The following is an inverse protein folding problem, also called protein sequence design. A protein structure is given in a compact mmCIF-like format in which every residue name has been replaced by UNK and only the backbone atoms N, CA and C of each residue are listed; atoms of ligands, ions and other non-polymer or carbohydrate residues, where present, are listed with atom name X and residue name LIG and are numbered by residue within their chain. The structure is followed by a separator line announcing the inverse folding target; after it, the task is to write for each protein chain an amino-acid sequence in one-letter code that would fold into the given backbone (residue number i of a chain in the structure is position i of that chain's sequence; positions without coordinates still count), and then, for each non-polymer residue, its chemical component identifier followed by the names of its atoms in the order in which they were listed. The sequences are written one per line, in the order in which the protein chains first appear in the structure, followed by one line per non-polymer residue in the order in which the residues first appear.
data_IF_113098303800
#
_entry.id   IF_113098303800
#
_cell.length_a   1.000
_cell.length_b   1.000
_cell.length_c   1.000
_cell.angle_alpha   90.00
_cell.angle_beta   90.00
_cell.angle_gamma   90.00
#
_symmetry.space_group_name_H-M   'P 1'
#
loop_
_entity.id
_entity.type
_entity.pdbx_description
1 polymer ?
#
# COMPACT_ATOMS: atom_id res chain seq x y z
N UNK A 1 37.09 -40.29 -44.42
CA UNK A 1 36.93 -39.27 -45.28
C UNK A 1 35.68 -39.15 -45.74
N UNK A 2 34.43 -38.47 -45.27
CA UNK A 2 33.05 -39.19 -45.16
C UNK A 2 32.50 -38.08 -46.62
N UNK A 3 31.66 -38.82 -47.52
CA UNK A 3 30.61 -38.35 -48.49
C UNK A 3 30.39 -36.97 -48.32
N UNK A 4 30.55 -35.87 -49.37
CA UNK A 4 29.60 -35.32 -49.70
C UNK A 4 28.10 -35.80 -50.83
N UNK A 5 26.78 -34.74 -50.72
CA UNK A 5 25.80 -34.79 -51.26
C UNK A 5 24.97 -34.21 -50.84
N UNK A 6 24.63 -32.92 -51.25
CA UNK A 6 23.29 -31.76 -51.47
C UNK A 6 22.20 -31.48 -50.47
N UNK A 7 21.91 -30.50 -49.96
CA UNK A 7 20.98 -30.09 -49.99
C UNK A 7 20.46 -28.47 -50.50
N UNK A 8 19.74 -28.27 -51.48
CA UNK A 8 19.27 -26.98 -51.85
C UNK A 8 19.25 -25.64 -51.23
N UNK A 9 19.38 -24.51 -51.10
CA UNK A 9 19.39 -23.41 -50.78
C UNK A 9 18.02 -22.70 -51.57
N UNK A 10 17.33 -23.00 -51.32
CA UNK A 10 15.68 -22.03 -51.20
C UNK A 10 15.47 -21.05 -50.81
N UNK A 11 16.18 -19.70 -50.75
CA UNK A 11 15.89 -18.45 -50.64
C UNK A 11 13.76 -18.13 -50.82
N UNK A 12 13.48 -17.89 -49.20
CA UNK A 12 12.00 -17.64 -48.83
C UNK A 12 12.30 -16.47 -48.28
N UNK A 13 12.36 -15.52 -48.71
CA UNK A 13 11.65 -13.86 -47.80
C UNK A 13 10.02 -14.19 -47.25
N UNK A 14 9.73 -14.81 -46.35
CA UNK A 14 9.00 -14.70 -45.34
C UNK A 14 8.67 -13.01 -44.45
N UNK A 15 8.21 -12.27 -45.58
CA UNK A 15 7.35 -10.87 -45.15
C UNK A 15 6.24 -11.61 -43.87
N UNK A 16 6.49 -11.48 -42.48
CA UNK A 16 5.48 -11.80 -41.62
C UNK A 16 5.29 -10.50 -41.16
N UNK A 17 3.97 -9.72 -41.65
CA UNK A 17 2.64 -8.75 -41.09
C UNK A 17 2.52 -9.32 -40.15
N UNK A 18 3.18 -8.65 -38.88
CA UNK A 18 2.21 -9.06 -37.66
C UNK A 18 1.41 -8.19 -37.53
N UNK A 19 -0.21 -8.32 -38.18
CA UNK A 19 -0.79 -7.87 -37.31
C UNK A 19 -1.79 -7.47 -35.99
N UNK A 20 -1.24 -6.18 -35.68
CA UNK A 20 -2.02 -5.89 -34.10
C UNK A 20 -3.71 -6.41 -34.66
N UNK A 21 -3.87 -7.58 -33.54
CA UNK A 21 -5.11 -7.20 -33.04
C UNK A 21 -5.63 -7.18 -32.04
N UNK A 22 -5.73 -6.03 -31.61
CA UNK A 22 -6.51 -5.12 -30.17
C UNK A 22 -7.66 -6.01 -29.70
N UNK A 23 -7.64 -6.76 -28.55
CA UNK A 23 -8.85 -7.29 -27.81
C UNK A 23 -9.22 -6.62 -26.76
N UNK A 24 -9.96 -5.84 -26.84
CA UNK A 24 -10.38 -5.12 -25.22
C UNK A 24 -11.21 -6.02 -25.19
N UNK A 25 -10.98 -7.20 -24.23
CA UNK A 25 -12.52 -8.20 -23.35
C UNK A 25 -13.00 -7.34 -22.39
N UNK A 26 -14.05 -6.34 -22.20
CA UNK A 26 -15.27 -5.75 -21.64
C UNK A 26 -16.11 -6.83 -21.09
N UNK A 27 -15.57 -7.19 -19.19
CA UNK A 27 -16.79 -7.83 -18.23
C UNK A 27 -16.40 -6.77 -17.04
N UNK A 28 -17.51 -5.42 -17.51
CA UNK A 28 -17.77 -5.11 -16.24
C UNK A 28 -18.74 -5.57 -15.00
N UNK A 29 -17.63 -6.37 -14.26
CA UNK A 29 -18.39 -7.20 -12.89
C UNK A 29 -18.55 -5.66 -11.93
N UNK A 30 -19.92 -5.24 -12.09
CA UNK A 30 -20.78 -4.49 -11.58
C UNK A 30 -21.34 -4.87 -10.35
N UNK A 31 -20.59 -4.80 -9.04
CA UNK A 31 -21.34 -4.85 -7.72
C UNK A 31 -21.19 -3.13 -6.72
N UNK A 32 -21.85 -2.12 -7.22
CA UNK A 32 -22.40 -1.40 -6.36
C UNK A 32 -22.67 -1.72 -5.06
N UNK A 33 -21.55 -1.95 -3.96
CA UNK A 33 -21.61 -1.62 -3.07
C UNK A 33 -21.85 -0.72 -2.23
N UNK A 34 -22.46 0.05 -2.06
CA UNK A 34 -22.33 1.47 -1.00
C UNK A 34 -24.48 1.31 -1.00
N UNK A 35 -24.75 0.84 0.74
CA UNK A 35 -25.08 1.21 0.78
C UNK A 35 -25.79 0.13 2.32
N UNK A 36 -24.49 -0.42 2.31
CA UNK A 36 -25.51 -1.94 3.14
C UNK A 36 -24.96 -1.81 4.31
N UNK A 37 -25.50 -2.06 5.98
CA UNK A 37 -25.24 -2.25 7.25
C UNK A 37 -23.43 -2.56 7.52
N UNK A 38 -22.87 -2.30 8.01
CA UNK A 38 -21.65 -2.81 8.14
C UNK A 38 -21.34 -4.09 8.45
N UNK A 39 -20.86 -4.43 8.05
CA UNK A 39 -19.86 -6.01 8.30
C UNK A 39 -19.96 -6.37 10.04
N UNK A 40 -20.23 -7.22 10.43
CA UNK A 40 -19.82 -8.00 11.82
C UNK A 40 -18.43 -8.41 11.95
N UNK A 41 -18.33 -8.29 12.82
CA UNK A 41 -16.79 -8.46 13.37
C UNK A 41 -16.58 -9.49 14.87
N UNK A 42 -15.95 -10.21 14.77
CA UNK A 42 -15.97 -11.00 16.32
C UNK A 42 -15.06 -10.33 16.91
N UNK A 43 -15.36 -10.07 18.12
CA UNK A 43 -13.85 -9.62 19.68
C UNK A 43 -12.90 -10.32 19.07
N UNK A 44 -11.58 -9.48 19.16
CA UNK A 44 -10.24 -9.97 19.01
C UNK A 44 -9.71 -10.68 20.14
N UNK A 45 -8.94 -11.42 20.25
CA UNK A 45 -8.47 -11.96 21.62
C UNK A 45 -7.80 -10.62 22.16
N UNK A 46 -7.40 -10.54 23.48
CA UNK A 46 -6.80 -9.56 24.55
C UNK A 46 -5.13 -10.23 24.17
N UNK A 47 -4.21 -8.87 23.54
CA UNK A 47 -3.07 -9.29 23.51
C UNK A 47 -2.32 -8.33 24.66
N UNK A 48 -1.56 -8.68 25.20
CA UNK A 48 -0.78 -8.26 26.53
C UNK A 48 0.86 -7.75 26.04
N UNK A 49 1.55 -6.79 26.23
CA UNK A 49 2.81 -6.62 26.24
C UNK A 49 3.88 -7.36 27.11
N UNK A 50 4.52 -8.04 26.14
CA UNK A 50 5.74 -9.05 26.81
C UNK A 50 6.93 -8.47 28.32
N UNK A 51 7.27 -8.86 28.91
CA UNK A 51 8.33 -8.45 29.60
C UNK A 51 9.14 -7.35 29.78
N UNK A 52 9.72 -7.54 28.69
CA UNK A 52 11.02 -6.26 27.94
C UNK A 52 9.89 -4.88 27.64
N UNK A 53 8.71 -5.06 27.32
CA UNK A 53 7.89 -3.71 27.41
C UNK A 53 7.38 -2.92 28.54
N UNK A 54 8.13 -3.16 29.61
CA UNK A 54 7.81 -2.15 30.42
C UNK A 54 8.23 -1.06 31.03
N UNK A 55 7.77 -0.33 30.63
CA UNK A 55 7.93 0.97 30.76
C UNK A 55 7.86 1.78 32.20
N UNK A 56 8.98 2.64 31.60
CA UNK A 56 9.05 3.95 32.88
C UNK A 56 7.90 4.77 33.42
N UNK A 57 7.58 4.05 34.55
CA UNK A 57 6.46 4.89 35.14
C UNK A 57 6.13 6.49 34.72
N UNK A 58 4.78 6.59 34.29
CA UNK A 58 3.95 7.86 34.44
C UNK A 58 3.13 7.91 34.44
N UNK A 59 2.23 7.47 35.48
CA UNK A 59 0.14 7.46 35.22
C UNK A 59 -0.49 8.78 34.80
N UNK A 60 -1.04 8.91 33.59
CA UNK A 60 -1.96 9.82 33.35
C UNK A 60 -2.93 9.10 33.25
N UNK A 61 -3.79 9.15 34.72
CA UNK A 61 -5.70 8.65 34.68
C UNK A 61 -6.39 9.13 33.30
N UNK A 62 -6.84 8.62 32.20
CA UNK A 62 -8.24 8.86 32.44
C UNK A 62 -8.31 7.60 30.65
N UNK A 63 -9.05 6.36 30.50
CA UNK A 63 -9.90 5.98 29.73
C UNK A 63 -10.30 6.24 28.60
N UNK A 64 -9.78 7.47 27.99
CA UNK A 64 -10.46 8.09 27.21
C UNK A 64 -8.88 8.56 25.89
N UNK A 65 -9.25 7.91 25.34
CA UNK A 65 -8.43 8.27 23.63
C UNK A 65 -6.71 8.10 24.71
N UNK A 66 -6.23 7.16 24.17
CA UNK A 66 -4.73 7.32 24.61
C UNK A 66 -3.96 8.40 23.89
N UNK A 67 -3.19 9.09 24.83
CA UNK A 67 -2.08 10.15 23.93
C UNK A 67 -1.60 10.10 22.87
N UNK A 68 -1.98 10.99 21.44
CA UNK A 68 -1.41 10.48 20.19
C UNK A 68 -0.57 10.64 19.99
N UNK A 69 0.43 11.97 20.95
CA UNK A 69 1.74 11.81 20.77
C UNK A 69 2.48 11.36 21.96
N UNK A 70 2.38 10.44 22.42
CA UNK A 70 3.67 9.37 22.81
C UNK A 70 4.63 8.72 22.64
N UNK A 71 5.72 9.15 22.41
CA UNK A 71 6.81 9.20 21.66
C UNK A 71 7.16 7.52 21.59
N UNK A 72 6.65 7.23 22.67
CA UNK A 72 7.33 5.85 23.06
C UNK A 72 6.29 4.30 21.92
N UNK A 73 5.34 5.10 21.52
CA UNK A 73 4.11 3.85 20.62
C UNK A 73 4.97 3.92 19.30
N UNK A 74 4.50 2.60 19.04
CA UNK A 74 4.79 2.65 17.17
C UNK A 74 3.35 3.39 16.60
N UNK A 75 3.88 4.57 15.65
CA UNK A 75 2.77 4.66 15.14
C UNK A 75 2.43 4.02 13.94
N UNK A 76 0.92 3.52 13.72
CA UNK A 76 1.31 3.18 12.55
C UNK A 76 -0.52 3.79 11.79
N UNK A 77 0.09 3.91 10.25
CA UNK A 77 -0.97 4.71 9.46
C UNK A 77 -1.46 3.83 8.59
N UNK A 78 -2.99 4.01 8.12
CA UNK A 78 -3.85 3.20 7.70
C UNK A 78 -5.40 3.55 7.33
N UNK A 79 -5.54 3.65 5.85
CA UNK A 79 -6.82 3.69 5.34
C UNK A 79 -7.94 3.02 5.68
N UNK A 80 -8.91 3.28 5.85
CA UNK A 80 -10.11 2.31 6.77
C UNK A 80 -11.75 2.75 5.73
N UNK A 81 -11.02 2.30 4.50
CA UNK A 81 -12.38 1.86 3.08
C UNK A 81 -12.73 0.85 3.62
N UNK A 82 -14.52 0.95 3.62
CA UNK A 82 -15.67 0.01 4.13
C UNK A 82 -15.34 -1.25 3.02
N UNK A 83 -14.80 -0.76 1.72
CA UNK A 83 -14.46 -2.05 0.99
C UNK A 83 -13.18 -3.18 1.11
N UNK A 84 -12.37 -2.70 2.10
CA UNK A 84 -11.48 -3.09 2.07
C UNK A 84 -11.32 -3.11 3.79
N UNK A 85 -12.62 -2.98 4.66
CA UNK A 85 -12.51 -3.10 5.91
C UNK A 85 -12.08 -4.51 6.60
N UNK A 86 -12.47 -5.44 5.90
CA UNK A 86 -12.10 -6.51 6.46
C UNK A 86 -10.80 -7.30 6.12
N UNK A 87 -9.75 -6.56 5.20
CA UNK A 87 -8.23 -6.28 5.04
C UNK A 87 -7.77 -6.07 6.42
N UNK A 88 -8.41 -4.40 6.76
CA UNK A 88 -7.94 -3.55 7.87
C UNK A 88 -8.12 -4.29 9.19
N UNK A 89 -9.00 -5.37 9.35
CA UNK A 89 -9.41 -5.56 10.89
C UNK A 89 -8.27 -6.74 10.48
N UNK A 90 -8.09 -7.74 9.72
CA UNK A 90 -7.03 -8.33 9.98
C UNK A 90 -5.84 -8.17 9.82
N UNK A 91 -4.86 -6.90 9.32
CA UNK A 91 -4.08 -6.41 9.64
C UNK A 91 -3.76 -5.84 10.79
N UNK A 92 -4.88 -4.75 11.37
CA UNK A 92 -4.07 -4.96 12.70
C UNK A 92 -4.50 -6.22 13.34
N UNK A 93 -5.35 -7.14 13.62
CA UNK A 93 -5.20 -8.33 14.31
C UNK A 93 -3.96 -9.05 13.89
N UNK A 94 -3.28 -8.75 12.92
CA UNK A 94 -2.09 -9.52 12.38
C UNK A 94 -1.33 -9.00 13.52
N UNK A 95 -1.00 -7.82 13.75
CA UNK A 95 -0.18 -6.48 14.26
C UNK A 95 -0.23 -6.88 15.64
N UNK A 96 -1.46 -6.77 16.29
CA UNK A 96 -1.44 -7.06 17.66
C UNK A 96 -0.86 -8.58 18.23
N UNK A 97 -1.36 -9.53 17.39
CA UNK A 97 -0.89 -11.08 17.39
C UNK A 97 0.70 -11.15 17.47
N UNK A 98 1.14 -10.85 16.51
CA UNK A 98 2.93 -10.74 16.95
C UNK A 98 3.69 -9.94 17.07
N UNK A 99 3.37 -8.50 17.74
CA UNK A 99 4.31 -7.70 18.35
C UNK A 99 4.00 -8.03 19.65
N UNK A 100 5.26 -7.88 19.93
CA UNK A 100 5.91 -8.22 21.68
C UNK A 100 5.06 -7.14 22.50
N UNK A 101 4.87 -6.03 22.11
CA UNK A 101 4.16 -4.62 23.00
C UNK A 101 2.90 -4.37 22.32
N UNK A 102 1.89 -5.16 22.30
CA UNK A 102 0.99 -4.39 21.59
C UNK A 102 0.22 -3.50 22.38
N UNK A 103 0.17 -2.88 23.62
CA UNK A 103 -0.44 -1.76 24.21
C UNK A 103 0.49 -1.01 23.93
N UNK A 104 1.37 -0.61 23.08
CA UNK A 104 2.71 0.29 22.84
C UNK A 104 2.43 0.80 21.41
N UNK A 105 1.56 0.05 20.67
CA UNK A 105 0.75 0.49 19.20
C UNK A 105 -0.13 1.42 19.00
N UNK A 106 0.44 2.71 18.44
CA UNK A 106 -1.28 3.57 18.11
C UNK A 106 -1.40 3.37 16.76
N UNK A 107 -2.90 3.55 16.79
CA UNK A 107 -3.19 3.22 15.23
C UNK A 107 -3.83 4.57 14.45
N UNK A 108 -2.79 5.80 13.54
CA UNK A 108 -4.02 6.62 12.64
C UNK A 108 -5.09 6.13 11.40
N UNK A 109 -5.86 5.58 11.44
CA UNK A 109 -6.74 5.78 10.54
C UNK A 109 -7.48 7.07 9.89
N UNK A 110 -7.44 6.27 8.65
CA UNK A 110 -8.20 7.35 7.93
C UNK A 110 -9.39 7.40 6.87
N UNK A 111 -10.23 7.58 7.25
CA UNK A 111 -11.47 7.59 6.72
C UNK A 111 -12.24 8.33 5.95
N UNK A 112 -13.40 8.20 5.54
CA UNK A 112 -14.29 9.20 4.50
C UNK A 112 -15.19 9.57 5.90
N UNK A 113 -15.27 11.09 5.89
CA UNK A 113 -15.98 12.05 7.11
C UNK A 113 -17.25 11.29 7.50
N UNK A 114 -18.34 10.83 6.41
CA UNK A 114 -19.20 10.03 6.92
C UNK A 114 -19.37 8.63 7.55
N UNK A 115 -18.10 8.27 7.75
CA UNK A 115 -18.06 6.58 8.09
C UNK A 115 -17.06 6.60 9.76
N UNK A 116 -16.66 7.85 9.47
CA UNK A 116 -15.89 7.90 10.90
C UNK A 116 -16.36 7.52 12.31
N UNK A 117 -17.67 7.85 12.44
CA UNK A 117 -18.21 7.33 13.52
C UNK A 117 -18.60 5.96 13.73
N UNK A 118 -19.19 5.58 12.42
CA UNK A 118 -20.06 4.06 12.71
C UNK A 118 -18.39 2.93 12.12
N UNK A 119 -17.33 3.71 12.13
CA UNK A 119 -15.80 2.69 12.01
C UNK A 119 -15.28 2.97 13.45
N UNK A 120 -15.63 4.11 14.13
CA UNK A 120 -15.15 4.45 15.40
C UNK A 120 -15.69 2.87 16.05
N UNK A 121 -17.12 2.85 16.17
CA UNK A 121 -17.78 2.21 17.13
C UNK A 121 -17.53 0.81 16.68
N UNK A 122 -17.14 0.18 15.18
CA UNK A 122 -17.03 -1.24 15.27
C UNK A 122 -15.51 -1.68 15.70
N UNK A 123 -14.58 -0.97 15.15
CA UNK A 123 -13.01 -0.48 15.93
C UNK A 123 -13.02 -0.89 17.62
N UNK A 124 -13.85 0.07 18.13
CA UNK A 124 -13.76 -0.19 19.87
C UNK A 124 -14.52 -1.67 19.95
N UNK A 125 -15.71 -2.03 19.37
CA UNK A 125 -15.79 -3.53 19.93
C UNK A 125 -15.29 -4.85 19.34
N UNK A 126 -14.33 -4.43 17.91
CA UNK A 126 -13.99 -5.35 18.00
C UNK A 126 -12.21 -5.69 18.07
N UNK A 127 -11.84 -4.23 18.43
CA UNK A 127 -10.76 -4.87 19.23
C UNK A 127 -10.46 -3.42 20.84
N UNK A 128 -10.71 -3.99 21.60
CA UNK A 128 -11.16 -3.45 23.00
C UNK A 128 -10.15 -2.46 23.76
N UNK A 129 -8.98 -3.27 23.70
CA UNK A 129 -8.00 -2.03 23.81
C UNK A 129 -6.86 -1.57 22.99
N UNK A 130 -7.75 -1.08 21.65
CA UNK A 130 -6.92 -0.80 20.99
C UNK A 130 -6.97 1.22 20.81
N UNK A 131 -5.14 1.30 21.20
CA UNK A 131 -5.05 2.62 20.62
C UNK A 131 -5.16 3.56 19.61
N UNK A 132 -6.29 4.39 19.16
CA UNK A 132 -6.36 4.75 17.60
C UNK A 132 -7.14 6.14 17.88
N UNK A 133 -6.89 6.74 16.53
CA UNK A 133 -7.83 7.92 16.15
C UNK A 133 -7.99 7.76 14.48
N UNK A 134 -9.11 8.28 14.33
CA UNK A 134 -9.68 8.40 13.32
C UNK A 134 -9.94 9.67 12.56
N UNK A 135 -8.56 10.27 11.48
CA UNK A 135 -9.17 11.21 10.81
C UNK A 135 -10.03 11.27 9.81
N UNK A 136 -10.74 12.33 9.37
CA UNK A 136 -11.85 12.80 8.01
C UNK A 136 -10.45 12.82 6.86
N UNK A 137 -10.75 11.84 6.13
CA UNK A 137 -9.85 12.66 4.78
C UNK A 137 -11.22 12.71 3.53
N UNK A 138 -11.38 14.62 3.60
CA UNK A 138 -12.58 14.64 2.30
C UNK A 138 -11.79 14.57 1.11
N UNK A 139 -12.54 13.79 0.54
CA UNK A 139 -12.41 14.19 -1.52
C UNK A 139 -11.99 15.16 -1.95
N UNK A 140 -12.36 16.22 -1.04
CA UNK A 140 -12.16 17.79 -2.23
C UNK A 140 -10.75 17.63 -1.69
N UNK A 141 -9.52 17.02 -0.86
CA UNK A 141 -8.30 17.68 -0.42
C UNK A 141 -7.18 17.07 -1.85
N UNK A 142 -8.47 16.00 -2.53
CA UNK A 142 -7.64 15.60 -3.98
C UNK A 142 -8.64 15.73 -5.52
N UNK A 143 -9.37 16.56 -5.31
CA UNK A 143 -10.28 16.29 -6.50
C UNK A 143 -9.74 17.46 -7.35
N UNK A 144 -9.61 18.35 -6.94
CA UNK A 144 -8.67 19.20 -7.65
C UNK A 144 -7.13 19.12 -8.32
N UNK A 145 -7.17 17.63 -7.92
CA UNK A 145 -5.59 16.99 -8.37
C UNK A 145 -5.92 15.29 -9.52
N UNK A 146 -7.07 15.07 -8.95
CA UNK A 146 -7.26 13.96 -9.70
C UNK A 146 -8.25 14.25 -10.93
N UNK A 147 -7.87 13.14 -11.97
CA UNK A 147 -8.32 13.42 -13.18
C UNK A 147 -9.20 12.04 -13.11
N UNK A 148 -11.03 11.85 -13.15
CA UNK A 148 -11.71 10.81 -13.23
C UNK A 148 -11.05 9.99 -14.18
N UNK A 149 -11.42 8.34 -13.67
CA UNK A 149 -10.93 7.64 -14.73
C UNK A 149 -11.84 7.00 -15.45
N UNK A 150 -12.78 7.21 -16.66
CA UNK A 150 -13.25 6.81 -17.07
C UNK A 150 -13.28 4.71 -17.10
N UNK A 151 -12.21 4.42 -16.30
CA UNK A 151 -12.43 3.03 -16.84
C UNK A 151 -11.80 2.28 -15.37
N UNK A 152 -11.18 2.40 -14.32
CA UNK A 152 -10.90 2.41 -12.79
C UNK A 152 -11.51 2.91 -11.94
N UNK A 153 -12.80 3.22 -12.03
CA UNK A 153 -13.57 4.08 -10.86
C UNK A 153 -12.78 3.98 -9.13
N UNK A 154 -11.90 2.21 -8.58
CA UNK A 154 -11.76 2.27 -7.59
C UNK A 154 -10.16 3.19 -7.11
N UNK A 155 -9.39 3.13 -8.31
CA UNK A 155 -8.38 4.18 -8.27
C UNK A 155 -8.60 5.84 -7.97
N UNK A 156 -10.13 6.12 -8.33
CA UNK A 156 -10.78 7.16 -7.78
C UNK A 156 -10.89 7.87 -6.37
N UNK A 157 -10.89 6.56 -5.47
CA UNK A 157 -11.20 6.75 -4.05
C UNK A 157 -10.15 7.50 -4.18
N UNK A 158 -10.32 8.79 -2.95
CA UNK A 158 -9.54 9.59 -2.46
C UNK A 158 -9.04 9.22 -1.18
N UNK A 159 -9.15 8.25 -0.96
CA UNK A 159 -8.57 7.33 0.40
C UNK A 159 -7.29 6.38 -0.18
N UNK A 160 -7.08 6.17 -1.72
CA UNK A 160 -5.70 5.77 -1.82
C UNK A 160 -4.88 6.55 -2.10
N UNK A 161 -5.18 8.06 -2.04
CA UNK A 161 -3.77 9.09 -2.18
C UNK A 161 -3.50 9.44 -0.61
N UNK A 162 -4.19 8.90 0.66
CA UNK A 162 -4.29 9.40 2.16
C UNK A 162 -2.42 10.05 2.36
N UNK A 163 -1.77 8.65 1.91
CA UNK A 163 -0.37 8.50 1.97
C UNK A 163 0.84 9.94 1.57
N UNK A 164 0.13 10.34 1.04
CA UNK A 164 1.24 11.88 0.12
C UNK A 164 0.43 12.78 1.24
N UNK A 165 -0.18 12.80 2.43
CA UNK A 165 -1.02 13.93 3.34
C UNK A 165 -0.80 13.64 4.36
N UNK A 166 -0.14 12.27 5.22
CA UNK A 166 -0.45 11.81 6.22
C UNK A 166 0.28 12.58 7.13
N UNK A 167 1.34 13.73 6.76
CA UNK A 167 2.45 14.64 7.30
C UNK A 167 1.80 15.62 7.25
N UNK A 168 0.28 15.91 6.73
CA UNK A 168 -0.30 17.28 7.12
C UNK A 168 -1.60 17.02 7.18
N UNK A 169 -2.43 15.84 8.48
CA UNK A 169 -3.33 15.84 8.82
C UNK A 169 -3.46 15.57 9.81
N UNK A 170 -2.04 14.04 10.34
CA UNK A 170 -1.51 14.13 11.60
C UNK A 170 -0.96 14.96 12.58
N UNK A 171 -1.05 14.91 13.60
CA UNK A 171 -0.36 16.16 14.96
C UNK A 171 0.89 16.31 14.61
N UNK A 172 1.86 17.52 14.79
CA UNK A 172 3.42 17.68 14.55
C UNK A 172 3.99 16.63 15.50
N UNK A 173 3.34 16.48 16.44
CA UNK A 173 4.19 15.73 17.73
C UNK A 173 4.25 14.63 16.98
N UNK A 174 2.89 13.78 16.26
CA UNK A 174 3.66 12.63 15.99
C UNK A 174 4.92 12.54 14.41
N UNK A 175 6.28 12.23 14.59
CA UNK A 175 7.44 12.41 13.89
C UNK A 175 7.67 11.57 13.37
N UNK A 176 7.20 10.40 13.69
CA UNK A 176 7.43 8.94 12.58
C UNK A 176 5.95 8.20 12.37
N UNK A 177 6.03 7.63 11.23
CA UNK A 177 5.21 6.67 11.14
C UNK A 177 5.17 5.36 10.59
N UNK A 178 4.65 3.88 10.69
CA UNK A 178 4.66 3.18 9.71
C UNK A 178 3.28 2.82 8.73
N UNK A 179 3.87 3.18 7.44
CA UNK A 179 2.27 3.46 6.53
C UNK A 179 1.99 1.64 6.13
N UNK A 180 0.77 1.16 6.51
CA UNK A 180 0.27 -0.27 5.47
C UNK A 180 -0.78 0.24 5.06
N UNK A 181 -0.57 -0.53 4.08
CA UNK A 181 -2.08 -0.53 3.18
C UNK A 181 -2.97 -2.05 4.12
N UNK A 182 -4.27 -2.03 3.92
CA UNK A 182 -5.55 -2.26 4.08
C UNK A 182 -5.15 -4.00 4.11
N UNK A 183 -4.66 -4.79 3.10
CA UNK A 183 -4.05 -5.74 2.09
C UNK A 183 -3.29 -6.73 2.44
N UNK A 184 -2.45 -6.02 3.81
CA UNK A 184 -1.00 -7.26 4.75
C UNK A 184 -1.53 -7.45 5.47
N UNK A 185 -0.23 -8.85 6.08
CA UNK A 185 -0.78 -9.27 7.11
C UNK A 185 0.83 -9.17 7.81
N UNK A 186 1.35 -8.84 8.96
CA UNK A 186 2.30 -8.97 9.89
C UNK A 186 2.42 -10.50 10.41
N UNK A 187 3.66 -10.71 10.35
CA UNK A 187 4.00 -12.31 10.79
C UNK A 187 5.11 -12.07 11.66
N UNK A 188 5.62 -10.70 12.20
CA UNK A 188 7.05 -10.71 13.28
C UNK A 188 6.58 -9.75 13.64
N UNK A 189 7.53 -9.28 14.36
CA UNK A 189 7.20 -8.11 15.40
C UNK A 189 7.52 -6.76 14.93
N UNK A 190 6.78 -5.76 14.71
CA UNK A 190 6.66 -4.82 13.72
C UNK A 190 7.13 -3.58 14.60
N UNK A 191 7.90 -3.72 15.72
CA UNK A 191 9.10 -2.63 16.02
C UNK A 191 10.55 -2.97 15.37
N UNK A 192 10.71 -4.19 14.94
CA UNK A 192 11.99 -4.63 14.42
C UNK A 192 11.94 -3.58 12.99
N UNK A 193 10.53 -2.99 12.24
CA UNK A 193 10.40 -2.20 11.23
C UNK A 193 10.65 -0.59 11.61
N UNK A 194 9.94 -0.89 12.45
CA UNK A 194 9.77 0.47 13.40
C UNK A 194 11.25 1.50 13.48
N UNK A 195 12.16 0.71 13.98
CA UNK A 195 13.38 0.87 14.59
C UNK A 195 14.31 1.55 13.59
N UNK A 196 14.18 1.18 12.22
CA UNK A 196 14.52 1.23 10.86
C UNK A 196 14.99 2.53 10.74
N UNK A 197 16.56 2.98 10.72
CA UNK A 197 17.44 3.75 10.42
C UNK A 197 17.30 4.53 9.25
N UNK A 198 16.67 5.83 9.15
CA UNK A 198 16.22 6.15 7.79
C UNK A 198 17.38 7.60 8.10
N UNK A 199 18.85 7.55 7.70
CA UNK A 199 19.36 8.36 7.62
C UNK A 199 19.31 9.80 6.68
N UNK A 200 19.77 10.65 7.19
CA UNK A 200 19.60 12.26 6.36
C UNK A 200 20.68 12.41 5.05
N UNK A 201 19.95 13.00 4.09
CA UNK A 201 18.78 13.49 3.86
C UNK A 201 16.97 12.64 3.48
N UNK A 202 17.16 11.46 3.65
CA UNK A 202 16.33 10.59 3.57
C UNK A 202 15.05 10.54 4.22
N UNK A 203 13.68 10.55 3.66
CA UNK A 203 12.34 10.36 4.46
C UNK A 203 11.87 9.00 4.96
N UNK A 204 11.59 8.45 3.80
CA UNK A 204 10.98 7.45 3.60
C UNK A 204 11.81 5.68 3.28
N UNK A 205 11.69 5.06 4.58
CA UNK A 205 12.63 3.70 4.34
C UNK A 205 11.08 2.23 3.80
N UNK A 206 11.59 1.69 2.56
CA UNK A 206 10.67 0.94 2.24
C UNK A 206 11.38 -0.25 0.75
N UNK A 207 10.80 -1.65 0.90
CA UNK A 207 11.83 -2.41 0.10
C UNK A 207 11.60 -1.98 -1.15
N UNK A 208 12.86 -2.09 -1.67
CA UNK A 208 13.10 -1.61 -3.33
C UNK A 208 13.42 -2.87 -4.12
N UNK A 209 12.75 -2.69 -5.59
CA UNK A 209 12.96 -3.36 -6.45
C UNK A 209 13.39 -2.80 -7.42
N UNK A 210 14.79 -2.28 -8.00
CA UNK A 210 15.60 -1.98 -8.85
C UNK A 210 15.36 -2.52 -10.49
N UNK A 211 14.92 -3.45 -10.19
CA UNK A 211 14.88 -4.21 -12.06
C UNK A 211 13.00 -3.73 -12.44
N UNK A 212 12.70 -2.83 -12.15
CA UNK A 212 11.18 -2.74 -12.26
C UNK A 212 11.70 -2.02 -12.91
N UNK A 213 10.80 -2.22 -14.80
CA UNK A 213 10.28 -1.12 -15.94
C UNK A 213 9.76 0.13 -15.47
N UNK A 214 10.10 0.78 -15.76
CA UNK A 214 9.34 2.36 -15.11
C UNK A 214 8.82 2.95 -16.39
N UNK A 215 8.89 2.26 -17.45
CA UNK A 215 7.69 2.32 -18.80
C UNK A 215 6.18 1.77 -18.22
N UNK A 216 6.20 0.93 -17.69
CA UNK A 216 4.90 0.24 -17.13
C UNK A 216 4.27 1.34 -16.24
N UNK A 217 4.93 2.21 -15.81
CA UNK A 217 3.98 3.51 -14.88
C UNK A 217 3.96 4.82 -15.48
N UNK A 218 5.04 5.53 -16.44
CA UNK A 218 4.43 5.91 -16.92
C UNK A 218 4.55 6.29 -18.48
N UNK A 219 3.60 7.23 -19.18
CA UNK A 219 3.23 7.06 -20.51
C UNK A 219 4.47 7.57 -21.28
N UNK A 220 4.49 7.08 -22.93
CA UNK A 220 5.26 7.26 -23.75
C UNK A 220 5.77 8.84 -23.73
N UNK A 221 4.83 9.85 -23.54
CA UNK A 221 4.81 11.21 -23.67
C UNK A 221 5.47 11.64 -22.82
N UNK A 222 5.57 11.05 -21.34
CA UNK A 222 6.61 11.45 -20.17
C UNK A 222 8.20 11.04 -20.69
N UNK A 223 8.65 10.07 -21.42
CA UNK A 223 9.65 9.75 -21.83
C UNK A 223 10.10 10.79 -23.18
N UNK A 224 8.86 10.60 -24.34
CA UNK A 224 9.46 12.04 -24.58
C UNK A 224 9.79 13.72 -24.73
N UNK A 225 9.52 13.94 -23.26
CA UNK A 225 9.67 15.05 -22.89
C UNK A 225 11.21 15.07 -21.62
N UNK A 226 12.10 15.43 -22.46
CA UNK A 226 13.22 15.37 -21.59
C UNK A 226 13.50 16.39 -20.51
N UNK A 227 12.37 17.23 -20.28
CA UNK A 227 12.66 18.14 -19.07
C UNK A 227 11.57 17.15 -18.02
N UNK A 228 10.25 16.48 -18.52
CA UNK A 228 10.03 15.47 -17.14
C UNK A 228 10.56 14.14 -16.93
N UNK A 229 11.22 14.01 -17.79
CA UNK A 229 12.21 12.29 -17.49
C UNK A 229 13.32 12.06 -16.97
N UNK A 230 13.76 13.55 -17.65
CA UNK A 230 15.26 14.16 -16.59
C UNK A 230 15.15 13.92 -14.95
N UNK A 231 13.81 13.39 -14.56
CA UNK A 231 13.78 13.43 -12.96
C UNK A 231 14.28 11.71 -12.51
N UNK A 232 14.57 10.95 -13.60
CA UNK A 232 14.83 9.97 -13.23
C UNK A 232 16.37 9.76 -13.48
N UNK A 233 17.26 10.53 -14.27
CA UNK A 233 18.43 10.91 -14.56
C UNK A 233 19.26 10.69 -13.13
N UNK A 234 20.29 9.35 -12.95
CA UNK A 234 21.07 9.87 -12.01
C UNK A 234 21.93 11.28 -11.92
N UNK A 235 22.10 12.40 -10.94
CA UNK A 235 22.61 13.72 -11.30
C UNK A 235 23.97 12.96 -9.84
N UNK A 236 25.04 12.88 -10.51
CA UNK A 236 26.48 12.82 -9.93
C UNK A 236 26.92 13.78 -8.77
N UNK A 237 26.26 14.47 -8.48
CA UNK A 237 26.62 15.68 -7.16
C UNK A 237 25.39 15.34 -6.21
N UNK A 238 24.22 14.37 -6.30
CA UNK A 238 23.70 14.07 -5.20
C UNK A 238 23.82 12.54 -4.76
N UNK A 239 23.32 12.45 -3.84
CA UNK A 239 22.69 11.05 -2.83
C UNK A 239 22.13 10.73 -3.58
N UNK A 240 21.45 10.57 -4.63
CA UNK A 240 21.01 9.81 -5.61
C UNK A 240 21.51 8.46 -6.12
N UNK A 241 20.63 7.66 -5.85
CA UNK A 241 20.80 6.03 -6.01
C UNK A 241 20.27 6.00 -7.62
N UNK A 242 20.74 4.75 -8.39
CA UNK A 242 19.34 4.77 -9.18
C UNK A 242 18.19 4.54 -9.45
N UNK A 243 17.36 4.98 -10.12
CA UNK A 243 15.85 4.86 -10.34
C UNK A 243 15.18 3.96 -9.57
N UNK A 244 15.29 3.34 -8.33
CA UNK A 244 14.35 2.03 -8.17
C UNK A 244 13.03 2.21 -7.49
N UNK A 245 12.01 1.23 -8.25
CA UNK A 245 10.58 1.16 -7.63
C UNK A 245 10.67 0.78 -6.44
N UNK A 246 9.73 0.93 -5.54
CA UNK A 246 9.63 0.93 -3.95
C UNK A 246 7.92 0.05 -4.12
N UNK A 247 7.60 -0.49 -3.36
CA UNK A 247 5.90 -0.61 -3.39
C UNK A 247 5.69 0.44 -1.74
N UNK A 248 4.39 1.43 -2.21
CA UNK A 248 4.07 2.45 -1.61
C UNK A 248 3.16 1.59 -0.16
N UNK A 249 2.95 0.67 -0.41
CA UNK A 249 1.81 -0.04 0.41
C UNK A 249 2.28 -0.28 2.02
N UNK A 250 3.66 -0.12 2.35
CA UNK A 250 4.53 -0.60 3.12
C UNK A 250 5.58 0.46 3.63
N UNK A 251 5.71 1.68 4.11
CA UNK A 251 6.62 2.82 4.07
C UNK A 251 7.16 2.98 6.07
N UNK A 252 8.28 3.24 6.17
CA UNK A 252 8.40 3.83 7.38
C UNK A 252 8.79 5.50 7.03
N UNK A 253 7.36 6.55 7.44
CA UNK A 253 7.96 7.78 6.81
C UNK A 253 8.65 8.83 7.92
N UNK A 254 9.43 9.06 8.00
CA UNK A 254 10.21 10.39 8.81
C UNK A 254 8.89 11.71 8.73
N UNK A 255 7.81 11.97 9.31
CA UNK A 255 7.02 12.98 9.14
C UNK A 255 7.76 14.48 9.13
N UNK A 256 8.49 14.42 10.59
CA UNK A 256 9.02 15.78 10.71
C UNK A 256 10.02 16.40 9.89
N UNK A 257 10.82 15.36 9.39
CA UNK A 257 11.37 15.56 8.02
C UNK A 257 10.55 15.81 6.40
N UNK A 258 9.92 14.97 6.33
CA UNK A 258 8.58 14.97 5.27
C UNK A 258 8.10 16.94 5.34
N UNK A 259 7.74 17.14 6.97
CA UNK A 259 7.39 18.36 6.95
C UNK A 259 8.32 19.30 6.46
N UNK A 260 9.21 19.51 7.32
CA UNK A 260 10.48 20.15 6.86
C UNK A 260 11.23 20.40 5.12
N UNK A 261 10.89 19.13 4.76
CA UNK A 261 10.75 18.78 3.12
C UNK A 261 9.95 19.06 2.21
N UNK A 262 8.78 19.99 2.61
CA UNK A 262 7.94 19.86 1.68
C UNK A 262 7.40 18.96 0.97
N UNK A 263 7.54 17.82 1.34
CA UNK A 263 7.30 16.59 0.15
C UNK A 263 6.27 16.28 -0.32
N UNK A 264 4.64 16.63 0.64
CA UNK A 264 3.39 17.16 0.05
C UNK A 264 3.20 18.15 -0.97
N UNK A 265 3.85 18.67 -1.04
CA UNK A 265 3.67 20.12 -1.61
C UNK A 265 4.23 19.42 -3.22
N UNK A 266 5.93 18.91 -2.98
CA UNK A 266 6.32 18.27 -4.21
C UNK A 266 5.93 17.28 -4.59
N UNK A 267 4.97 16.37 -4.41
CA UNK A 267 4.03 15.68 -4.68
C UNK A 267 3.14 16.29 -5.17
N UNK A 268 1.74 17.05 -4.62
CA UNK A 268 0.69 17.84 -5.24
C UNK A 268 1.57 18.43 -6.57
N UNK A 269 2.35 19.28 -6.71
CA UNK A 269 3.06 19.60 -7.76
C UNK A 269 3.41 18.53 -8.90
N UNK A 270 3.50 17.63 -9.09
CA UNK A 270 3.52 16.39 -9.80
C UNK A 270 2.18 15.94 -10.31
N UNK A 271 0.95 15.71 -9.29
CA UNK A 271 -0.26 15.76 -9.27
C UNK A 271 -0.98 17.02 -10.16
N UNK A 272 -0.78 18.25 -10.27
CA UNK A 272 -1.00 19.04 -10.70
C UNK A 272 -0.48 19.13 -12.23
N UNK A 273 0.89 18.47 -12.35
CA UNK A 273 1.27 18.21 -13.91
C UNK A 273 0.73 17.67 -14.80
N UNK A 274 0.31 16.27 -14.42
CA UNK A 274 -0.48 14.77 -14.61
C UNK A 274 -1.95 15.84 -15.07
N UNK A 275 -2.67 16.51 -14.04
CA UNK A 275 -4.03 17.44 -14.68
C UNK A 275 -4.18 18.31 -15.41
N UNK A 276 -2.49 19.14 -15.21
CA UNK A 276 -2.59 19.83 -16.53
C UNK A 276 -1.94 19.57 -18.06
N UNK A 277 -1.79 18.21 -18.36
CA UNK A 277 -0.89 17.69 -19.12
C UNK A 277 -1.62 17.64 -20.16
N UNK A 278 -1.24 17.70 -21.01
CA UNK A 278 -2.16 16.85 -22.44
C UNK A 278 -0.76 16.67 -23.18
N UNK A 279 -0.67 15.09 -23.50
CA UNK A 279 -1.26 13.69 -23.17
C UNK A 279 -0.52 13.71 -21.70
N UNK A 280 -1.29 12.85 -20.97
CA UNK A 280 -1.14 12.60 -19.63
C UNK A 280 -0.09 11.66 -19.03
N UNK A 281 0.78 12.44 -18.43
CA UNK A 281 2.22 12.00 -18.07
C UNK A 281 2.22 10.00 -17.29
N UNK A 282 0.94 9.51 -16.68
CA UNK A 282 1.05 8.27 -16.10
C UNK A 282 -0.37 8.30 -16.58
N UNK A 283 -0.56 6.78 -16.22
CA UNK A 283 -2.44 6.43 -16.29
C UNK A 283 -3.08 6.79 -15.27
N UNK A 284 -2.79 6.07 -14.34
CA UNK A 284 -3.81 6.18 -12.66
C UNK A 284 -2.81 5.40 -11.40
N UNK A 285 -3.62 5.80 -10.82
CA UNK A 285 -3.40 5.38 -9.52
C UNK A 285 -2.14 6.41 -8.18
N UNK A 286 -1.86 6.63 -7.13
CA UNK A 286 -0.92 7.46 -6.01
C UNK A 286 0.00 7.06 -6.30
N UNK A 287 0.34 5.84 -6.91
CA UNK A 287 2.19 5.45 -6.73
C UNK A 287 3.08 6.47 -7.56
N UNK A 288 2.69 6.99 -8.86
CA UNK A 288 3.94 7.35 -9.73
C UNK A 288 3.85 9.04 -9.48
N UNK A 289 2.74 9.15 -8.72
CA UNK A 289 3.63 10.57 -8.05
C UNK A 289 4.64 10.62 -6.62
N UNK A 290 4.32 9.35 -6.27
CA UNK A 290 5.33 9.32 -4.98
C UNK A 290 6.92 8.71 -6.08
N UNK A 291 6.79 8.00 -6.75
CA UNK A 291 8.14 7.75 -7.95
C UNK A 291 8.74 8.35 -8.13
N UNK A 292 8.11 9.44 -8.61
CA UNK A 292 8.67 10.91 -9.23
C UNK A 292 9.55 11.97 -8.04
N UNK A 293 8.78 11.75 -6.76
CA UNK A 293 9.42 12.24 -5.51
C UNK A 293 10.93 11.56 -5.46
N UNK A 294 10.67 10.37 -4.82
CA UNK A 294 11.51 9.22 -4.25
C UNK A 294 12.01 8.00 -4.72
N UNK A 295 12.17 7.51 -6.57
CA UNK A 295 12.75 6.32 -6.46
C UNK A 295 14.03 6.68 -6.63
N UNK A 296 14.92 5.79 -5.82
CA UNK A 296 16.53 6.57 -6.08
C UNK A 296 16.49 6.83 -4.98
N UNK A 297 15.95 7.21 -4.34
CA UNK A 297 15.69 8.65 -2.92
C UNK A 297 15.67 8.00 -1.42
N UNK A 298 14.91 7.01 -1.26
CA UNK A 298 14.38 6.26 -0.05
C UNK A 298 15.93 5.17 1.07
N UNK A 299 15.52 4.58 2.33
CA UNK A 299 16.49 4.11 2.54
C UNK A 299 15.57 2.59 2.35
N UNK A 300 16.65 1.87 1.34
CA UNK A 300 15.87 0.09 1.27
C UNK A 300 15.79 -0.36 2.63
N UNK A 301 15.00 -1.40 2.88
CA UNK A 301 14.88 -2.04 3.81
C UNK A 301 15.01 -3.53 3.46
N UNK A 302 14.43 -4.63 4.11
CA UNK A 302 14.76 -6.08 3.72
C UNK A 302 13.86 -6.32 3.16
N UNK A 303 13.36 -7.32 2.03
CA UNK A 303 12.27 -7.36 1.62
C UNK A 303 11.42 -8.55 1.65
N UNK A 304 11.48 -8.98 3.32
CA UNK A 304 11.03 -9.80 4.22
C UNK A 304 9.69 -9.11 4.48
N UNK A 305 10.05 -7.89 5.02
CA UNK A 305 8.68 -6.70 4.94
C UNK A 305 8.22 -6.38 3.71
N UNK A 306 7.99 -6.96 2.88
CA UNK A 306 6.98 -6.75 1.77
C UNK A 306 7.12 -8.05 1.08
N UNK A 307 6.32 -9.04 1.20
CA UNK A 307 5.89 -10.31 0.09
C UNK A 307 5.10 -9.82 -0.47
N UNK A 308 5.55 -9.00 -1.53
CA UNK A 308 4.52 -8.47 -2.32
C UNK A 308 3.40 -9.39 -3.54
N UNK A 309 2.61 -8.76 -4.17
CA UNK A 309 2.24 -9.61 -5.12
C UNK A 309 1.50 -11.10 -4.88
N UNK A 310 0.77 -11.07 -3.75
CA UNK A 310 -0.20 -12.21 -3.39
C UNK A 310 -1.21 -12.31 -3.99
N UNK A 311 -2.09 -10.95 -4.01
CA UNK A 311 -3.19 -10.54 -5.62
C UNK A 311 -3.11 -10.94 -6.62
N UNK A 312 -2.10 -11.72 -6.83
CA UNK A 312 -1.79 -12.41 -8.16
C UNK A 312 -1.39 -11.56 -9.38
N UNK A 313 -1.43 -12.25 -10.36
CA UNK A 313 -1.19 -11.23 -11.47
C UNK A 313 -2.26 -10.90 -12.29
N UNK A 314 -1.55 -9.50 -12.66
CA UNK A 314 -2.89 -8.12 -13.09
C UNK A 314 -3.28 -8.60 -14.61
N UNK A 315 -2.55 -9.17 -14.81
CA UNK A 315 -3.62 -10.17 -16.29
C UNK A 315 -4.34 -11.17 -15.86
N UNK A 316 -3.50 -12.03 -15.56
CA UNK A 316 -4.49 -13.64 -15.64
C UNK A 316 -5.24 -13.54 -14.74
N UNK A 317 -4.88 -12.71 -13.52
CA UNK A 317 -5.62 -13.51 -11.93
C UNK A 317 -4.07 -14.41 -11.55
N UNK A 318 -3.65 -15.14 -11.63
CA UNK A 318 -3.12 -16.36 -11.40
C UNK A 318 -2.32 -16.30 -10.10
N UNK A 319 -2.46 -17.23 -9.23
CA UNK A 319 -1.96 -17.76 -7.87
C UNK A 319 -0.63 -17.22 -7.99
N UNK A 320 0.29 -16.57 -7.46
CA UNK A 320 1.53 -16.66 -7.10
C UNK A 320 1.56 -16.68 -5.79
N UNK A 321 3.09 -17.77 -5.65
CA UNK A 321 3.74 -18.33 -4.56
C UNK A 321 4.39 -17.17 -3.81
N UNK A 322 4.86 -17.35 -2.37
CA UNK A 322 6.09 -16.51 -1.59
C UNK A 322 7.12 -16.80 -2.87
N UNK A 323 8.22 -15.46 -2.82
CA UNK A 323 9.20 -15.32 -3.36
C UNK A 323 10.17 -15.89 -2.08
N UNK A 324 11.33 -16.73 -2.63
CA UNK A 324 12.26 -17.19 -1.66
C UNK A 324 12.77 -16.66 -0.30
N UNK A 325 13.09 -16.53 0.77
CA UNK A 325 13.64 -16.11 1.97
C UNK A 325 12.30 -15.94 2.85
N UNK A 326 13.07 -15.17 4.02
CA UNK A 326 12.49 -14.47 5.27
C UNK A 326 11.30 -14.18 5.04
N UNK A 327 9.87 -14.06 5.56
CA UNK A 327 8.75 -13.22 5.49
C UNK A 327 8.44 -12.98 6.78
N UNK A 328 8.30 -11.51 6.74
CA UNK A 328 7.94 -10.62 8.23
C UNK A 328 6.63 -9.91 7.71
N UNK A 329 6.28 -9.89 6.26
CA UNK A 329 5.21 -9.52 6.09
C UNK A 329 4.33 -9.67 4.94
N UNK A 330 3.31 -10.51 4.83
CA UNK A 330 2.18 -10.63 3.59
C UNK A 330 1.63 -9.28 2.89
N UNK A 331 1.69 -9.46 1.37
CA UNK A 331 0.71 -8.16 1.25
C UNK A 331 0.00 -8.80 -0.32
N UNK A 332 -1.40 -8.68 -0.36
CA UNK A 332 -2.22 -9.22 -0.94
C UNK A 332 -1.90 -8.20 -2.13
N UNK A 333 -0.48 -7.21 -2.40
CA UNK A 333 -1.09 -6.25 -3.70
C UNK A 333 -1.43 -6.86 -4.57
N UNK A 334 -2.28 -6.20 -5.62
CA UNK A 334 -2.59 -6.69 -6.85
C UNK A 334 -4.54 -6.82 -6.89
N UNK A 335 -5.05 -7.56 -7.84
CA UNK A 335 -6.65 -7.30 -7.62
C UNK A 335 -7.13 -8.53 -6.64
N UNK A 336 -6.56 -9.33 -6.68
CA UNK A 336 -7.39 -10.90 -6.02
C UNK A 336 -6.97 -10.00 -4.34
N UNK A 337 -7.93 -10.63 -3.48
CA UNK A 337 -7.86 -10.41 -2.41
C UNK A 337 -8.31 -11.62 -0.95
N UNK A 338 -7.74 -11.58 -0.16
CA UNK A 338 -8.19 -13.39 0.08
C UNK A 338 -9.22 -13.29 0.69
N UNK A 339 -10.18 -12.71 1.40
CA UNK A 339 -11.32 -12.84 1.74
C UNK A 339 -12.32 -12.54 0.59
N UNK A 340 -11.98 -12.31 -0.83
CA UNK A 340 -12.84 -12.57 -1.66
C UNK A 340 -12.85 -14.14 -2.27
N UNK A 341 -11.42 -14.16 -2.38
CA UNK A 341 -10.60 -15.79 -3.24
C UNK A 341 -11.67 -16.91 -2.25
N UNK A 342 -11.63 -16.98 -0.77
CA UNK A 342 -12.15 -17.70 0.59
C UNK A 342 -13.31 -17.79 0.15
N UNK A 343 -14.76 -16.40 0.09
CA UNK A 343 -15.94 -16.45 0.44
C UNK A 343 -16.45 -16.91 -1.48
N UNK A 344 -15.40 -17.19 -2.65
CA UNK A 344 -15.82 -17.56 -3.45
C UNK A 344 -15.41 -19.11 -3.83
N UNK A 345 -15.11 -19.70 -2.79
CA UNK A 345 -14.36 -20.90 -2.71
C UNK A 345 -13.30 -21.58 -3.56
N UNK A 346 -12.56 -20.16 -4.19
CA UNK A 346 -11.32 -20.54 -4.94
C UNK A 346 -10.60 -19.92 -4.22
N UNK A 347 -9.97 -20.57 -3.31
CA UNK A 347 -8.36 -19.35 -2.68
C UNK A 347 -7.26 -19.72 -3.12
N UNK A 348 -6.38 -19.06 -3.85
CA UNK A 348 -5.22 -19.25 -3.52
C UNK A 348 -4.70 -19.86 -2.02
N UNK A 349 -3.20 -20.58 -2.45
CA UNK A 349 -2.61 -21.53 -1.35
C UNK A 349 -2.02 -20.74 -0.25
N UNK A 350 -1.70 -19.59 -0.52
CA UNK A 350 -1.08 -18.26 0.60
C UNK A 350 -2.71 -17.45 1.10
N UNK A 351 -4.09 -17.33 0.41
CA UNK A 351 -4.71 -17.23 0.99
C UNK A 351 -5.00 -17.81 2.51
N UNK A 352 -4.93 -18.99 2.70
CA UNK A 352 -4.82 -19.42 3.90
C UNK A 352 -3.89 -19.09 4.91
N UNK A 353 -3.22 -18.55 4.64
CA UNK A 353 -2.32 -17.40 5.66
C UNK A 353 -2.82 -16.32 6.03
N UNK A 354 -3.77 -16.12 5.12
CA UNK A 354 -4.71 -15.12 5.59
C UNK A 354 -5.67 -15.28 6.36
N UNK A 355 -6.01 -16.41 6.43
CA UNK A 355 -7.55 -16.98 7.17
C UNK A 355 -7.47 -17.14 8.40
N UNK A 356 -6.37 -17.47 8.93
CA UNK A 356 -6.48 -17.16 10.74
C UNK A 356 -6.55 -15.74 11.59
N UNK A 357 -6.45 -14.71 10.55
CA UNK A 357 -6.12 -13.55 10.75
C UNK A 357 -8.25 -12.83 10.59
N UNK A 358 -8.84 -13.63 10.42
CA UNK A 358 -10.24 -13.21 9.47
C UNK A 358 -11.65 -13.27 10.65
N UNK A 359 -11.55 -11.90 11.39
CA UNK A 359 -12.57 -11.54 11.98
C UNK A 359 -13.86 -11.80 11.86
N UNK A 360 -13.91 -11.85 10.45
CA UNK A 360 -15.37 -11.44 9.51
C UNK A 360 -16.56 -12.67 10.36
N UNK A 361 -17.66 -11.99 10.91
CA UNK A 361 -18.69 -13.11 10.96
C UNK A 361 -19.51 -12.90 9.36
N UNK A 362 -19.66 -14.54 9.39
CA UNK A 362 -20.47 -14.80 8.25
C UNK A 362 -21.54 -15.04 8.46
N UNK A 363 -22.81 -13.63 7.92
CA UNK A 363 -24.07 -13.89 7.92
C UNK A 363 -24.50 -14.95 7.10
N UNK A 364 -24.98 -16.26 7.75
CA UNK A 364 -25.51 -17.34 6.83
C UNK A 364 -27.20 -16.44 7.01
N UNK A 365 -27.19 -16.05 5.91
CA UNK A 365 -28.81 -16.30 5.54
C UNK A 365 -29.54 -17.58 6.18
N UNK A 366 -30.07 -17.65 6.90
CA UNK A 366 -31.16 -18.76 7.31
C UNK A 366 -32.49 -18.37 5.87
N UNK A 367 -32.53 -19.07 5.01
CA UNK A 367 -33.93 -18.99 4.44
C UNK A 367 -35.12 -20.08 4.57
#
# INVERSE_FOLDING_TARGET
MAAAKVCTSLAIFFFVCFSSSESIGMFTHRTFVTDGPLRSFTEAPEYRNADICSTSTAASSSASDGDTCDPSDVHIAMTLDRRYLRGTIAAVHSILRHTSCPNSVFFHFFASPESTLSLSFLLRSTFTSLKFKIYPFSKDQVSGLISPSTIRFALDNPLNYVRNYIADIVESCVTRVIYLDSDVVVVDDIRTLWSTNIPEPTVIAAPEYCHANFTNYFTDAFWADPKLSSVFTRRKDNYDSEPCYFNTGVMVMDLARWRRGFYGERIRRWMMVQKRGRPRIYELGSLPPLLLVFAGKIKAVEHRWNQHGLGGDNADGNCRNLHPGPTSLLHWSGKGKPWVRLDAGSPCSVDHLWAPYDLYIKQYNTH
#
